data_IF_424485184218
#
_entry.id   IF_424485184218
#
_cell.length_a   1.000
_cell.length_b   1.000
_cell.length_c   1.000
_cell.angle_alpha   90.00
_cell.angle_beta   90.00
_cell.angle_gamma   90.00
#
_symmetry.space_group_name_H-M   'P 1'
#
loop_
_entity.id
_entity.type
_entity.pdbx_description
1 polymer ?
#
# COMPACT_ATOMS: atom_id res chain seq x y z
N UNK A 1 20.44 -28.96 -0.06
CA UNK A 1 20.58 -27.93 0.15
C UNK A 1 20.41 -27.80 1.71
N UNK A 2 22.32 -27.21 2.33
CA UNK A 2 22.06 -27.32 3.76
C UNK A 2 21.38 -26.11 3.96
N UNK A 3 20.68 -26.02 4.79
CA UNK A 3 19.76 -25.14 5.71
C UNK A 3 20.82 -24.29 6.61
N UNK A 4 21.57 -23.04 5.76
CA UNK A 4 22.24 -22.06 6.65
C UNK A 4 21.60 -21.44 7.64
N UNK A 5 21.93 -22.15 9.44
CA UNK A 5 21.21 -21.20 10.48
C UNK A 5 21.91 -19.90 10.54
N UNK A 6 21.05 -19.06 10.89
CA UNK A 6 21.31 -17.42 10.75
C UNK A 6 20.61 -17.42 12.10
N UNK A 7 21.50 -16.80 13.42
CA UNK A 7 21.46 -16.35 14.44
C UNK A 7 21.26 -15.22 14.18
N UNK A 8 20.98 -13.98 15.19
CA UNK A 8 21.10 -12.68 15.22
C UNK A 8 20.33 -11.98 16.11
N UNK A 9 21.09 -11.34 17.46
CA UNK A 9 20.46 -11.02 18.66
C UNK A 9 19.39 -12.25 19.32
N UNK A 10 20.00 -13.06 19.71
CA UNK A 10 19.13 -14.53 20.32
C UNK A 10 18.39 -15.00 19.48
N UNK A 11 17.63 -14.44 18.58
CA UNK A 11 16.88 -14.79 17.52
C UNK A 11 17.62 -15.61 16.64
N UNK A 12 16.49 -17.17 16.30
CA UNK A 12 17.32 -17.84 15.68
C UNK A 12 16.68 -18.21 14.66
N UNK A 13 16.78 -18.53 13.46
CA UNK A 13 16.21 -18.40 11.77
C UNK A 13 15.61 -17.33 11.80
N UNK A 14 15.67 -16.93 9.78
CA UNK A 14 15.48 -15.95 9.22
C UNK A 14 13.98 -15.12 9.37
N UNK A 15 12.47 -15.92 9.84
CA UNK A 15 11.76 -15.79 9.79
C UNK A 15 11.56 -15.19 11.05
N UNK A 16 12.12 -15.47 12.40
CA UNK A 16 11.94 -14.37 13.75
C UNK A 16 12.42 -13.90 13.99
N UNK A 17 13.95 -13.56 13.08
CA UNK A 17 14.97 -12.24 13.17
C UNK A 17 14.07 -10.97 12.05
N UNK A 18 13.65 -11.43 10.94
CA UNK A 18 12.79 -11.10 10.54
C UNK A 18 11.48 -10.37 10.97
N UNK A 19 10.60 -11.10 11.90
CA UNK A 19 9.33 -10.39 12.41
C UNK A 19 10.23 -9.88 13.96
N UNK A 20 11.32 -9.98 14.24
CA UNK A 20 11.92 -8.79 15.75
C UNK A 20 12.51 -7.51 14.98
N UNK A 21 12.53 -7.63 14.02
CA UNK A 21 13.28 -6.61 13.03
C UNK A 21 11.91 -5.59 12.41
N UNK A 22 10.46 -6.14 12.34
CA UNK A 22 9.42 -5.45 11.52
C UNK A 22 9.44 -5.77 10.21
N UNK A 23 10.22 -6.26 9.88
CA UNK A 23 10.67 -6.47 8.11
C UNK A 23 9.61 -7.68 7.60
N UNK A 24 9.56 -7.87 6.37
CA UNK A 24 9.27 -9.32 5.65
C UNK A 24 10.31 -10.10 5.34
N UNK A 25 10.08 -11.43 6.15
CA UNK A 25 10.39 -12.81 6.46
C UNK A 25 11.37 -13.21 4.68
N UNK A 26 10.62 -12.03 3.18
CA UNK A 26 10.66 -12.88 2.10
C UNK A 26 11.68 -11.83 1.56
N UNK A 27 11.88 -10.42 2.31
CA UNK A 27 12.69 -9.37 1.88
C UNK A 27 14.38 -9.47 2.40
N UNK A 28 14.76 -10.37 3.82
CA UNK A 28 15.78 -10.65 4.41
C UNK A 28 15.94 -11.76 3.50
N UNK A 29 15.21 -12.69 3.12
CA UNK A 29 15.60 -14.44 2.51
C UNK A 29 16.12 -13.60 1.16
N UNK A 30 15.42 -12.48 0.41
CA UNK A 30 16.04 -12.41 -1.14
C UNK A 30 17.34 -12.01 -1.04
N UNK A 31 17.82 -11.33 -0.04
CA UNK A 31 18.68 -10.10 0.10
C UNK A 31 20.25 -11.42 0.47
N UNK A 32 20.00 -12.19 1.31
CA UNK A 32 20.98 -13.60 1.34
C UNK A 32 20.75 -14.02 0.49
N UNK A 33 19.69 -14.51 -0.12
CA UNK A 33 20.01 -14.98 -1.74
C UNK A 33 20.87 -14.63 -2.27
N UNK A 34 20.81 -13.21 -2.80
CA UNK A 34 22.16 -11.86 -3.79
C UNK A 34 23.00 -12.29 -3.13
N UNK A 35 23.58 -12.67 -2.05
CA UNK A 35 24.76 -12.82 -1.66
C UNK A 35 25.24 -11.91 -0.62
N UNK A 36 24.54 -11.18 -0.14
CA UNK A 36 24.25 -10.10 1.15
C UNK A 36 24.66 -11.13 2.69
N UNK A 37 25.48 -10.13 2.89
CA UNK A 37 25.72 -10.75 4.49
C UNK A 37 24.45 -10.26 5.72
N UNK A 38 24.27 -11.44 6.44
CA UNK A 38 23.00 -11.13 7.59
C UNK A 38 22.63 -9.92 7.72
N UNK A 39 24.10 -9.09 8.54
CA UNK A 39 24.01 -7.90 9.23
C UNK A 39 23.90 -6.62 8.09
N UNK A 40 24.63 -7.25 7.11
CA UNK A 40 24.45 -5.95 6.11
C UNK A 40 22.80 -5.84 5.27
N UNK A 41 22.56 -7.01 4.83
CA UNK A 41 21.02 -7.24 5.12
C UNK A 41 20.16 -6.27 5.64
N UNK A 42 20.13 -6.17 6.56
CA UNK A 42 19.82 -6.06 7.70
C UNK A 42 19.84 -4.03 8.14
N UNK A 43 21.04 -4.23 8.27
CA UNK A 43 21.65 -2.10 7.31
C UNK A 43 21.18 -1.66 6.44
N UNK A 44 20.47 -2.89 5.21
CA UNK A 44 20.19 -1.80 4.13
C UNK A 44 18.76 -2.14 4.11
N UNK A 45 18.22 -2.60 5.09
CA UNK A 45 16.63 -2.81 5.00
C UNK A 45 15.98 -1.71 6.00
N UNK A 46 16.85 -1.40 7.07
CA UNK A 46 16.56 -0.08 7.80
C UNK A 46 16.80 0.96 7.04
N UNK A 47 17.89 1.25 6.43
CA UNK A 47 18.67 2.44 5.53
C UNK A 47 17.49 2.70 4.55
N UNK A 48 16.56 1.64 4.24
CA UNK A 48 15.49 1.99 2.83
C UNK A 48 14.11 2.55 3.39
N UNK A 49 13.81 1.78 4.85
CA UNK A 49 12.99 2.50 5.45
C UNK A 49 12.95 3.56 6.13
N UNK A 50 13.92 4.10 6.66
CA UNK A 50 14.02 5.56 6.73
C UNK A 50 14.16 6.14 5.71
N UNK A 51 14.77 6.34 4.61
CA UNK A 51 14.76 7.03 3.06
C UNK A 51 13.34 7.33 2.96
N UNK A 52 12.97 6.15 2.64
CA UNK A 52 10.97 6.45 2.20
C UNK A 52 10.20 7.05 3.23
N UNK A 53 10.55 7.07 4.28
CA UNK A 53 9.76 8.09 5.48
C UNK A 53 10.45 9.65 5.36
N UNK A 54 11.58 9.84 4.69
CA UNK A 54 11.80 11.10 5.10
C UNK A 54 12.02 12.19 4.10
N UNK A 55 11.63 11.32 2.75
CA UNK A 55 11.64 12.27 1.47
C UNK A 55 11.03 14.01 1.18
N UNK A 56 9.93 14.11 2.15
CA UNK A 56 9.29 15.20 2.30
C UNK A 56 8.91 15.50 3.44
N UNK A 57 9.25 16.58 3.57
CA UNK A 57 8.97 17.72 4.61
C UNK A 57 8.42 18.93 5.02
N UNK A 58 7.16 18.86 5.42
CA UNK A 58 6.44 20.32 5.10
C UNK A 58 5.74 21.02 6.38
N UNK A 59 6.05 21.79 6.87
CA UNK A 59 5.48 22.21 7.62
C UNK A 59 6.56 21.76 9.47
N UNK A 60 7.75 20.89 9.06
CA UNK A 60 7.40 20.54 10.50
C UNK A 60 7.49 18.78 10.46
N UNK A 61 6.57 18.69 9.42
CA UNK A 61 5.91 17.01 9.91
C UNK A 61 6.95 16.78 8.66
N UNK A 62 6.94 15.44 8.75
CA UNK A 62 8.53 14.79 8.32
C UNK A 62 7.51 13.15 7.57
N UNK A 63 7.36 13.08 6.51
CA UNK A 63 6.87 11.86 5.70
C UNK A 63 5.60 12.36 5.26
N UNK A 64 4.83 12.26 4.23
CA UNK A 64 3.74 12.23 3.05
C UNK A 64 2.51 11.70 4.09
N UNK A 65 2.79 10.31 4.91
CA UNK A 65 2.04 9.72 5.32
C UNK A 65 1.38 10.87 6.66
N UNK A 66 2.44 11.00 7.25
CA UNK A 66 1.88 11.75 8.60
C UNK A 66 1.59 13.47 8.24
N UNK A 67 1.94 14.06 7.16
CA UNK A 67 1.65 15.17 6.60
C UNK A 67 -0.18 14.96 5.96
N UNK A 68 -0.11 13.82 5.31
CA UNK A 68 -1.17 13.42 4.91
C UNK A 68 -2.45 13.24 5.99
N UNK A 69 -2.10 12.52 7.18
CA UNK A 69 -2.73 12.96 8.13
C UNK A 69 -2.96 14.05 9.13
N UNK A 70 -2.12 15.27 9.27
CA UNK A 70 -2.20 16.30 9.65
C UNK A 70 -3.21 17.39 8.39
N UNK A 71 -3.16 17.25 7.56
CA UNK A 71 -4.18 17.90 6.18
C UNK A 71 -5.35 17.08 5.78
N UNK A 72 -5.61 16.45 6.60
CA UNK A 72 -7.11 15.28 6.11
C UNK A 72 -6.92 14.62 4.83
N UNK A 73 -5.90 14.64 4.09
CA UNK A 73 -5.85 14.48 2.45
C UNK A 73 -5.50 13.01 1.91
N UNK A 74 -5.92 11.80 1.24
CA UNK A 74 -5.22 10.78 0.76
C UNK A 74 -3.76 10.80 0.47
N UNK A 75 -3.07 9.74 1.10
CA UNK A 75 -1.69 10.15 0.36
C UNK A 75 -1.59 9.71 -0.53
N UNK A 76 -2.52 8.56 -1.25
CA UNK A 76 -2.56 8.66 -2.88
C UNK A 76 -3.01 9.71 -3.51
N UNK A 77 -3.53 10.53 -2.97
CA UNK A 77 -4.07 11.75 -3.95
C UNK A 77 -2.49 12.78 -3.85
N UNK A 78 -1.95 12.95 -2.78
CA UNK A 78 -0.56 13.60 -2.55
C UNK A 78 0.56 13.38 -3.61
N UNK A 79 0.87 11.86 -3.54
CA UNK A 79 1.54 11.30 -4.63
C UNK A 79 1.41 11.17 -6.08
N UNK A 80 0.08 11.34 -6.41
CA UNK A 80 -0.50 11.54 -8.02
C UNK A 80 -0.95 13.00 -8.28
N UNK A 81 -0.83 14.09 -7.63
CA UNK A 81 -0.29 15.30 -7.96
C UNK A 81 1.52 15.83 -7.49
N UNK A 82 1.73 15.01 -7.07
CA UNK A 82 3.20 15.16 -7.34
C UNK A 82 3.60 14.26 -8.66
N UNK A 83 3.12 13.49 -9.00
CA UNK A 83 3.40 12.78 -10.25
C UNK A 83 3.34 13.36 -11.65
N UNK A 84 2.02 14.59 -11.24
CA UNK A 84 1.49 15.57 -12.38
C UNK A 84 2.45 16.90 -12.06
N UNK A 85 3.78 16.71 -11.55
CA UNK A 85 4.79 18.07 -11.10
C UNK A 85 4.05 18.84 -10.49
N UNK A 86 3.64 18.63 -9.59
CA UNK A 86 2.81 19.94 -8.44
C UNK A 86 3.59 19.60 -7.01
N UNK A 87 4.30 21.00 -6.58
CA UNK A 87 4.38 20.54 -5.35
C UNK A 87 3.59 20.53 -4.27
N UNK A 88 4.16 20.29 -3.23
CA UNK A 88 3.61 19.71 -1.90
C UNK A 88 2.29 20.32 -1.22
N UNK A 89 2.57 21.74 -1.22
CA UNK A 89 1.69 22.81 -1.65
C UNK A 89 0.39 22.85 -2.36
N UNK A 90 0.86 22.64 -3.30
CA UNK A 90 -0.31 22.43 -4.22
C UNK A 90 -1.06 21.22 -4.50
N UNK A 91 -0.42 20.21 -3.71
CA UNK A 91 -0.75 18.86 -3.56
C UNK A 91 -1.80 19.41 -2.27
N UNK A 92 -1.01 19.49 -1.50
CA UNK A 92 -2.10 19.92 -0.18
C UNK A 92 -3.50 20.58 -0.26
N UNK A 93 -3.29 22.18 -1.68
CA UNK A 93 -4.36 22.53 -1.78
C UNK A 93 -5.85 22.09 -2.23
N UNK A 94 -6.75 23.05 -1.74
CA UNK A 94 -8.38 22.82 -1.91
C UNK A 94 -8.88 22.75 -3.29
N UNK A 95 -8.21 20.87 -3.50
CA UNK A 95 -9.31 20.86 -5.20
C UNK A 95 -9.99 19.01 -4.55
N UNK A 96 -11.15 18.94 -4.37
CA UNK A 96 -11.81 17.42 -4.16
C UNK A 96 -11.33 17.05 -3.53
N UNK A 97 -12.68 17.56 -1.96
CA UNK A 97 -13.79 17.00 -1.16
C UNK A 97 -14.38 15.85 -2.58
N UNK A 98 -14.35 14.65 -2.04
CA UNK A 98 -15.38 14.07 -3.09
C UNK A 98 -14.48 12.52 -3.80
N UNK A 99 -13.80 12.21 -2.91
CA UNK A 99 -14.21 10.31 -3.04
C UNK A 99 -14.96 10.05 -2.29
N UNK A 100 -16.50 9.40 -2.76
CA UNK A 100 -16.71 8.53 -1.94
C UNK A 100 -16.96 7.57 -2.60
N UNK A 101 -16.00 6.81 -1.97
CA UNK A 101 -15.65 5.39 -2.06
C UNK A 101 -16.44 4.44 -2.91
N UNK A 102 -15.93 4.53 -4.22
CA UNK A 102 -16.24 3.21 -5.03
C UNK A 102 -17.92 2.92 -5.04
N UNK A 103 -18.40 3.60 -5.54
CA UNK A 103 -19.44 3.22 -6.15
C UNK A 103 -18.96 2.74 -7.01
N UNK A 104 -18.86 1.29 -7.02
CA UNK A 104 -18.74 0.22 -8.00
C UNK A 104 -20.53 0.20 -8.40
N UNK A 105 -20.77 0.66 -9.25
CA UNK A 105 -22.08 1.06 -10.45
C UNK A 105 -21.30 -0.65 -11.35
N UNK A 106 -21.23 -1.45 -10.87
CA UNK A 106 -21.73 -2.41 -11.40
C UNK A 106 -23.32 -2.53 -11.89
N UNK A 107 -23.94 -1.76 -12.27
CA UNK A 107 -25.38 -1.79 -12.52
C UNK A 107 -24.74 -2.97 -13.84
N UNK A 108 -24.91 -4.55 -13.34
CA UNK A 108 -25.07 -5.49 -14.46
C UNK A 108 -26.02 -4.90 -15.65
N UNK A 109 -25.51 -4.26 -16.52
CA UNK A 109 -26.09 -3.93 -17.89
C UNK A 109 -26.65 -5.06 -18.91
N UNK A 110 -26.95 -5.88 -18.58
CA UNK A 110 -27.94 -7.01 -19.17
C UNK A 110 -28.88 -6.69 -18.64
N UNK A 111 -30.10 -6.87 -19.54
CA UNK A 111 -31.12 -6.94 -19.10
C UNK A 111 -31.77 -8.49 -18.80
N UNK A 112 -32.03 -9.05 -17.54
CA UNK A 112 -31.85 -10.12 -17.49
C UNK A 112 -33.36 -10.92 -18.53
N UNK A 113 -32.74 -11.25 -19.05
CA UNK A 113 -33.60 -12.66 -19.74
C UNK A 113 -35.06 -12.84 -18.89
N UNK A 114 -36.23 -12.02 -19.32
CA UNK A 114 -37.06 -12.32 -18.51
C UNK A 114 -37.81 -13.96 -18.59
N UNK A 115 -37.34 -14.59 -17.86
CA UNK A 115 -37.84 -16.10 -18.18
C UNK A 115 -39.71 -16.21 -18.35
N UNK A 116 -39.95 -16.47 -19.26
CA UNK A 116 -41.44 -16.65 -19.40
C UNK A 116 -42.44 -16.63 -17.66
N UNK A 117 -42.03 -17.28 -17.04
CA UNK A 117 -42.70 -17.47 -15.63
C UNK A 117 -42.55 -16.22 -14.90
N UNK A 118 -41.84 -15.35 -14.92
CA UNK A 118 -42.14 -14.00 -14.36
C UNK A 118 -42.71 -12.84 -14.78
N UNK A 119 -43.05 -13.09 -16.16
CA UNK A 119 -43.90 -12.64 -16.82
C UNK A 119 -45.37 -12.57 -16.67
N UNK A 120 -45.68 -13.86 -17.08
CA UNK A 120 -47.21 -14.11 -15.79
C UNK A 120 -47.45 -13.73 -14.37
N UNK A 121 -46.23 -14.02 -13.53
CA UNK A 121 -46.35 -13.40 -12.39
C UNK A 121 -46.89 -11.51 -11.99
N UNK A 122 -46.38 -10.92 -13.52
CA UNK A 122 -46.27 -9.18 -13.78
C UNK A 122 -47.68 -9.09 -14.45
N UNK A 123 -48.61 -10.23 -14.36
CA UNK A 123 -49.63 -9.53 -15.53
C UNK A 123 -49.33 -9.03 -16.63
N UNK A 124 -48.10 -8.98 -17.24
CA UNK A 124 -48.12 -8.03 -18.33
C UNK A 124 -48.16 -9.37 -19.83
N UNK A 125 -49.27 -9.72 -19.78
CA UNK A 125 -49.19 -10.51 -21.29
C UNK A 125 -49.02 -9.69 -22.79
N UNK A 126 -48.04 -10.82 -22.87
CA UNK A 126 -47.47 -11.10 -24.38
C UNK A 126 -48.62 -10.74 -25.35
#
# INVERSE_FOLDING_TARGET
MKRRQFEYKGHKGLPNIAKALGVSPNTLKSRIARGDELEHAIEKILAKKTLQKVAYEYKGIKGIPNIARAFDVNEGTIYYRMSKGMTIEQALGPKALNNPMRSVQKGWSGKPDLHPLWQLALGISL
#
